data_IF_113665756608
#
_entry.id   IF_113665756608
#
_cell.length_a   1.000
_cell.length_b   1.000
_cell.length_c   1.000
_cell.angle_alpha   90.00
_cell.angle_beta   90.00
_cell.angle_gamma   90.00
#
_symmetry.space_group_name_H-M   'P 1'
#
loop_
_entity.id
_entity.type
_entity.pdbx_description
1 polymer ?
#
# COMPACT_ATOMS: atom_id res chain seq x y z
N UNK A 1 13.01 14.87 -21.78
CA UNK A 1 12.64 13.99 -20.03
C UNK A 1 13.06 15.49 -19.49
N UNK A 2 12.29 16.29 -18.87
CA UNK A 2 11.74 17.65 -18.31
C UNK A 2 12.28 16.88 -16.80
N UNK A 3 12.86 17.36 -16.20
CA UNK A 3 12.59 17.09 -14.15
C UNK A 3 11.92 18.02 -13.75
N UNK A 4 10.65 17.81 -13.09
CA UNK A 4 9.84 17.97 -13.00
C UNK A 4 8.33 18.22 -13.76
N UNK A 5 8.39 17.82 -15.04
CA UNK A 5 7.32 17.30 -15.69
C UNK A 5 6.22 16.37 -15.55
N UNK A 6 5.06 16.85 -15.62
CA UNK A 6 3.58 15.77 -15.11
C UNK A 6 2.66 15.87 -16.79
N UNK A 7 3.03 14.55 -16.80
CA UNK A 7 1.94 14.36 -18.03
C UNK A 7 0.53 13.24 -17.27
N UNK A 8 -0.43 14.13 -17.77
CA UNK A 8 -2.01 13.71 -17.33
C UNK A 8 -2.49 12.97 -18.31
N UNK A 9 -2.82 11.81 -18.19
CA UNK A 9 -3.62 10.80 -19.30
C UNK A 9 -5.16 10.88 -18.17
N UNK A 10 -5.56 10.87 -19.27
CA UNK A 10 -7.49 10.79 -18.99
C UNK A 10 -8.02 9.95 -19.96
N UNK A 11 -8.35 8.84 -19.62
CA UNK A 11 -8.85 7.43 -20.89
C UNK A 11 -10.17 7.73 -19.92
N UNK A 12 -11.50 7.00 -20.69
CA UNK A 12 -12.43 6.26 -20.15
C UNK A 12 -12.11 5.07 -19.73
N UNK A 13 -12.85 4.30 -19.61
CA UNK A 13 -12.71 2.96 -18.86
C UNK A 13 -12.68 1.85 -19.37
N UNK A 14 -13.27 1.89 -21.16
CA UNK A 14 -13.50 1.40 -21.80
C UNK A 14 -13.32 1.16 -23.30
N UNK A 15 -12.96 0.61 -23.88
CA UNK A 15 -12.76 1.33 -25.79
C UNK A 15 -11.38 1.25 -25.93
N UNK A 16 -10.92 1.81 -27.32
CA UNK A 16 -9.65 2.33 -28.20
C UNK A 16 -9.13 2.99 -26.92
N UNK A 17 -9.43 3.93 -26.41
CA UNK A 17 -9.14 4.81 -25.49
C UNK A 17 -7.98 4.59 -24.49
N UNK A 18 -9.30 3.46 -23.95
CA UNK A 18 -8.04 2.45 -22.74
C UNK A 18 -7.15 1.79 -22.98
N UNK A 19 -7.12 1.37 -24.06
CA UNK A 19 -6.27 0.65 -24.60
C UNK A 19 -5.04 1.50 -25.02
N UNK A 20 -5.14 2.63 -25.50
CA UNK A 20 -4.48 3.56 -26.08
C UNK A 20 -3.49 4.15 -24.88
N UNK A 21 -4.28 4.48 -23.67
CA UNK A 21 -3.58 4.85 -22.44
C UNK A 21 -2.56 3.79 -21.64
N UNK A 22 -3.24 2.71 -21.89
CA UNK A 22 -2.43 1.22 -21.21
C UNK A 22 -0.97 0.84 -22.06
N UNK A 23 -1.09 1.79 -23.22
CA UNK A 23 -0.02 1.37 -24.02
C UNK A 23 1.47 2.74 -23.91
N UNK A 24 0.60 4.02 -23.68
CA UNK A 24 1.67 4.98 -23.31
C UNK A 24 2.00 4.86 -22.04
N UNK A 25 1.49 4.16 -21.06
CA UNK A 25 2.11 3.50 -19.39
C UNK A 25 3.30 2.53 -20.03
N UNK A 26 3.00 1.41 -20.93
CA UNK A 26 3.82 0.70 -21.21
C UNK A 26 4.88 1.20 -21.44
N UNK A 27 4.85 2.20 -22.60
CA UNK A 27 6.07 2.70 -23.23
C UNK A 27 6.89 3.71 -22.43
N UNK A 28 6.44 3.65 -21.52
CA UNK A 28 6.90 4.92 -20.34
C UNK A 28 7.37 3.97 -19.17
N UNK A 29 7.06 2.59 -19.11
CA UNK A 29 7.87 1.66 -18.02
C UNK A 29 8.71 0.98 -18.61
N UNK A 30 8.63 0.94 -20.11
CA UNK A 30 9.82 0.32 -20.77
C UNK A 30 10.93 1.08 -21.17
N UNK A 31 10.86 2.33 -20.94
CA UNK A 31 11.75 3.30 -21.06
C UNK A 31 12.52 3.44 -19.89
N UNK A 32 12.04 3.45 -18.54
CA UNK A 32 12.57 3.37 -17.29
C UNK A 32 12.91 1.87 -16.92
N UNK A 33 12.65 1.22 -17.36
CA UNK A 33 13.50 -0.24 -17.57
C UNK A 33 14.79 -0.05 -17.93
N UNK A 34 14.55 0.68 -18.99
CA UNK A 34 16.31 0.36 -19.35
C UNK A 34 17.81 1.35 -18.59
N UNK A 35 16.64 1.74 -17.65
CA UNK A 35 17.46 2.64 -16.71
C UNK A 35 18.35 2.12 -15.39
N UNK A 36 18.19 0.44 -15.55
CA UNK A 36 18.83 -0.60 -14.55
C UNK A 36 20.00 -1.13 -15.53
N UNK A 37 19.99 -0.53 -16.62
CA UNK A 37 21.48 -1.28 -17.60
C UNK A 37 22.35 0.02 -18.14
N UNK A 38 21.86 1.28 -18.23
CA UNK A 38 22.28 2.27 -18.39
C UNK A 38 23.08 3.26 -17.41
N UNK A 39 24.13 3.82 -17.91
CA UNK A 39 25.37 4.49 -17.24
C UNK A 39 24.51 5.85 -16.53
N UNK A 40 23.89 6.42 -17.33
CA UNK A 40 23.36 7.89 -16.96
C UNK A 40 21.96 7.46 -16.86
N UNK A 41 20.98 7.64 -15.62
CA UNK A 41 20.15 7.04 -15.09
C UNK A 41 18.84 8.09 -15.54
N UNK A 42 17.69 7.95 -15.92
CA UNK A 42 16.76 8.83 -15.88
C UNK A 42 16.22 9.22 -15.01
N UNK A 43 15.63 10.76 -14.53
CA UNK A 43 14.90 11.32 -13.28
C UNK A 43 14.05 9.91 -12.75
N UNK A 44 13.94 10.39 -11.15
CA UNK A 44 12.79 9.05 -10.70
C UNK A 44 11.49 9.60 -11.34
N UNK A 45 10.76 8.63 -11.53
CA UNK A 45 8.74 8.55 -12.23
C UNK A 45 8.19 8.40 -10.74
N UNK A 46 7.06 9.11 -10.70
CA UNK A 46 6.23 9.02 -9.92
C UNK A 46 5.35 8.70 -11.16
N UNK A 47 4.81 7.20 -10.52
CA UNK A 47 3.23 7.12 -11.96
C UNK A 47 2.12 6.87 -10.35
N UNK A 48 1.07 7.81 -10.38
CA UNK A 48 0.39 7.47 -9.87
C UNK A 48 -1.29 7.01 -10.45
N UNK A 49 -2.01 6.01 -10.32
CA UNK A 49 -3.27 5.59 -10.95
C UNK A 49 -4.10 5.47 -10.41
N UNK A 50 -5.37 6.00 -10.80
CA UNK A 50 -6.54 6.60 -10.00
C UNK A 50 -7.42 5.33 -10.31
N UNK A 51 -8.16 4.60 -9.97
CA UNK A 51 -9.10 3.44 -9.70
C UNK A 51 -8.50 2.27 -10.86
N UNK A 52 -7.36 1.78 -10.37
CA UNK A 52 -6.09 1.21 -11.85
C UNK A 52 -6.99 -0.16 -12.40
N UNK A 53 -8.26 -0.45 -11.31
CA UNK A 53 -8.63 -1.97 -11.50
C UNK A 53 -10.00 -1.47 -12.87
N UNK A 54 -10.37 -0.51 -12.71
CA UNK A 54 -11.48 0.00 -13.94
C UNK A 54 -11.19 0.73 -14.79
N UNK A 55 -10.06 2.22 -15.12
CA UNK A 55 -9.41 2.76 -15.50
C UNK A 55 -8.35 2.15 -16.59
N UNK A 56 -7.38 1.65 -16.25
CA UNK A 56 -6.15 0.70 -16.19
C UNK A 56 -6.28 -0.56 -16.33
N UNK A 57 -6.40 -1.37 -16.85
CA UNK A 57 -6.11 -2.92 -17.01
C UNK A 57 -4.60 -3.11 -17.72
N UNK A 58 -3.56 -2.85 -16.79
CA UNK A 58 -2.44 -3.29 -17.31
C UNK A 58 -1.76 -4.45 -17.04
N UNK A 59 -2.14 -5.46 -17.77
CA UNK A 59 -1.64 -6.54 -18.00
C UNK A 59 0.02 -7.07 -17.28
N UNK A 60 0.67 -5.92 -17.40
CA UNK A 60 2.53 -5.95 -16.95
C UNK A 60 2.42 -5.88 -15.06
N UNK A 61 1.36 -4.88 -14.56
CA UNK A 61 1.04 -4.29 -13.38
C UNK A 61 2.22 -4.97 -12.19
N UNK A 62 1.80 -6.35 -12.26
CA UNK A 62 2.53 -7.19 -11.11
C UNK A 62 4.12 -6.89 -11.56
N UNK A 63 4.47 -6.97 -12.82
CA UNK A 63 5.71 -7.48 -13.00
C UNK A 63 6.82 -6.06 -12.73
N UNK A 64 5.36 -4.78 -13.22
CA UNK A 64 5.99 -3.42 -13.12
C UNK A 64 6.44 -3.12 -11.65
N UNK A 65 5.45 -3.39 -10.70
CA UNK A 65 5.42 -3.34 -9.45
C UNK A 65 6.89 -3.75 -8.86
N UNK A 66 7.21 -5.37 -8.81
CA UNK A 66 8.44 -5.95 -8.67
C UNK A 66 9.38 -5.47 -8.65
N UNK A 67 10.05 -4.85 -10.26
CA UNK A 67 10.76 -4.01 -10.87
C UNK A 67 10.91 -2.59 -10.55
N UNK A 68 9.62 -2.24 -10.31
CA UNK A 68 10.15 -0.31 -10.04
C UNK A 68 11.03 0.49 -9.21
N UNK A 69 11.36 -0.62 -8.41
CA UNK A 69 12.43 0.09 -7.24
C UNK A 69 13.75 0.58 -8.29
N UNK A 70 14.30 -0.87 -9.36
CA UNK A 70 15.31 -0.90 -9.94
C UNK A 70 15.40 0.04 -10.87
N UNK A 71 13.75 0.38 -11.60
CA UNK A 71 13.60 1.31 -12.59
C UNK A 71 13.74 2.54 -12.19
N UNK A 72 13.52 3.20 -11.17
CA UNK A 72 13.45 4.43 -10.63
C UNK A 72 11.86 5.10 -10.15
N UNK A 73 10.83 4.19 -10.57
CA UNK A 73 9.92 4.39 -10.62
C UNK A 73 9.19 3.94 -9.00
N UNK A 74 8.38 5.11 -8.82
CA UNK A 74 7.44 4.44 -7.42
C UNK A 74 5.71 5.00 -8.33
N UNK A 75 4.86 3.79 -7.72
CA UNK A 75 3.59 3.38 -8.02
C UNK A 75 2.80 3.97 -7.00
N UNK A 76 2.02 4.65 -7.11
CA UNK A 76 0.93 4.77 -6.18
C UNK A 76 -0.72 4.45 -6.77
N UNK A 77 -1.37 3.30 -6.40
CA UNK A 77 -2.66 3.18 -6.99
C UNK A 77 -3.30 3.28 -6.28
N UNK A 78 -4.55 3.74 -6.32
CA UNK A 78 -5.74 3.76 -6.05
C UNK A 78 -6.65 2.98 -6.18
N UNK A 79 -7.40 1.94 -5.18
CA UNK A 79 -8.56 1.29 -5.68
C UNK A 79 -9.77 1.29 -4.71
N UNK A 80 -10.88 0.83 -5.07
CA UNK A 80 -11.77 0.89 -4.26
C UNK A 80 -12.07 -0.42 -3.26
N UNK A 81 -11.48 -1.88 -3.80
CA UNK A 81 -11.57 -2.88 -2.94
C UNK A 81 -10.39 -3.59 -3.77
N UNK A 82 -9.30 -3.92 -2.96
CA UNK A 82 -8.40 -5.00 -3.45
C UNK A 82 -8.85 -6.68 -4.29
N UNK A 83 -9.85 -6.72 -3.78
CA UNK A 83 -10.67 -7.45 -4.49
C UNK A 83 -11.67 -7.72 -5.86
N UNK A 84 -11.86 -6.40 -6.60
CA UNK A 84 -11.48 -5.85 -7.60
C UNK A 84 -10.54 -6.32 -8.84
N UNK A 85 -9.32 -6.27 -7.93
CA UNK A 85 -8.18 -7.17 -9.22
C UNK A 85 -8.53 -8.72 -9.87
N UNK A 86 -9.37 -9.12 -9.06
CA UNK A 86 -9.72 -10.65 -9.11
C UNK A 86 -10.10 -10.94 -10.23
N UNK A 87 -11.09 -9.75 -10.88
CA UNK A 87 -11.70 -9.34 -12.35
C UNK A 87 -10.85 -9.60 -13.22
N UNK A 88 -9.42 -8.95 -12.99
CA UNK A 88 -8.63 -8.53 -14.40
C UNK A 88 -7.64 -9.20 -13.96
N UNK A 89 -7.02 -9.88 -12.97
CA UNK A 89 -5.79 -10.92 -12.79
C UNK A 89 -6.18 -11.94 -12.02
N UNK A 90 -7.36 -12.34 -11.88
CA UNK A 90 -7.60 -13.77 -11.15
C UNK A 90 -7.54 -13.01 -10.00
N UNK A 91 -7.95 -14.69 -8.89
CA UNK A 91 -7.83 -14.36 -7.16
C UNK A 91 -6.02 -14.33 -7.58
N UNK A 92 -5.60 -15.82 -8.16
CA UNK A 92 -3.74 -15.64 -7.63
C UNK A 92 -2.85 -14.38 -7.95
N UNK A 93 -3.38 -13.62 -9.43
CA UNK A 93 -2.99 -12.70 -9.15
C UNK A 93 -2.89 -11.07 -8.27
N UNK A 94 -4.66 -11.47 -7.72
CA UNK A 94 -4.90 -10.35 -7.06
C UNK A 94 -4.01 -10.67 -5.32
N UNK A 95 -4.00 -12.05 -5.03
CA UNK A 95 -3.31 -12.25 -3.83
C UNK A 95 -1.92 -11.96 -3.77
N UNK A 96 -1.17 -12.45 -4.97
CA UNK A 96 0.45 -11.60 -5.85
C UNK A 96 0.26 -9.88 -5.69
N UNK A 97 -0.79 -9.16 -5.82
CA UNK A 97 -0.38 -8.14 -5.82
C UNK A 97 -0.90 -7.26 -4.61
N UNK A 98 -1.56 -7.71 -3.56
CA UNK A 98 -1.13 -7.75 -2.18
C UNK A 98 -0.08 -7.75 -1.31
N UNK A 99 0.91 -8.63 -1.91
CA UNK A 99 1.52 -9.67 -1.38
C UNK A 99 2.89 -8.72 -1.71
N UNK A 100 2.89 -7.81 -2.86
CA UNK A 100 4.05 -7.39 -3.41
C UNK A 100 3.96 -5.75 -3.09
N UNK A 101 2.86 -5.30 -2.56
CA UNK A 101 3.07 -3.83 -2.45
C UNK A 101 3.05 -3.63 -1.10
N UNK A 102 4.71 -3.07 -0.93
CA UNK A 102 4.95 -3.04 0.45
C UNK A 102 4.60 -1.64 1.67
N UNK A 103 3.35 -1.32 1.17
CA UNK A 103 2.64 -0.20 1.76
C UNK A 103 1.53 -0.26 1.21
N UNK A 104 0.08 0.00 2.30
CA UNK A 104 -1.43 -0.09 1.67
C UNK A 104 -1.94 1.17 2.71
N UNK A 105 -2.26 2.25 2.39
CA UNK A 105 -2.63 3.71 2.80
C UNK A 105 -4.70 2.76 2.81
N UNK A 106 -5.36 2.84 4.16
CA UNK A 106 -6.41 2.41 4.49
C UNK A 106 -7.29 3.74 4.43
N UNK A 107 -8.49 3.90 4.00
CA UNK A 107 -9.24 5.27 4.17
C UNK A 107 -10.61 4.67 4.94
N UNK A 108 -11.53 5.73 5.38
CA UNK A 108 -12.34 5.19 5.87
C UNK A 108 -13.59 4.43 4.56
N UNK A 109 -14.80 4.00 5.07
CA UNK A 109 -15.52 3.57 4.08
C UNK A 109 -15.13 2.01 3.39
N UNK A 110 -14.11 1.88 3.07
CA UNK A 110 -13.56 0.54 2.51
C UNK A 110 -12.32 -0.23 3.37
N UNK A 111 -12.43 -0.61 4.25
CA UNK A 111 -11.82 -1.51 5.22
C UNK A 111 -11.51 -2.79 4.61
N UNK A 112 -10.60 -3.15 4.33
CA UNK A 112 -10.28 -5.13 3.75
C UNK A 112 -9.92 -5.65 4.90
N UNK A 113 -10.65 -6.46 5.68
CA UNK A 113 -11.05 -7.16 6.91
C UNK A 113 -9.47 -8.01 6.64
N UNK A 114 -9.13 -8.89 5.40
CA UNK A 114 -7.84 -9.74 5.63
C UNK A 114 -6.71 -8.88 5.18
N UNK A 115 -6.62 -7.19 5.05
CA UNK A 115 -5.39 -6.63 4.64
C UNK A 115 -5.33 -5.71 6.41
N UNK A 116 -6.69 -5.71 7.13
CA UNK A 116 -6.31 -5.71 8.66
C UNK A 116 -6.05 -6.42 9.58
N UNK A 117 -6.35 -7.88 9.49
CA UNK A 117 -6.02 -9.35 9.85
C UNK A 117 -4.75 -9.76 9.66
N UNK A 118 -3.99 -9.30 8.00
CA UNK A 118 -2.78 -9.34 8.14
C UNK A 118 -1.89 -8.56 9.04
N UNK A 119 -2.03 -7.41 8.94
CA UNK A 119 -1.62 -6.28 9.49
C UNK A 119 -1.22 -6.73 11.25
N UNK A 120 -2.21 -6.84 11.93
CA UNK A 120 -2.46 -7.71 12.97
C UNK A 120 -1.67 -8.59 13.39
N UNK A 121 -1.42 -9.54 12.68
CA UNK A 121 -0.62 -10.72 12.62
C UNK A 121 0.87 -10.35 12.27
N UNK A 122 1.21 -9.39 11.97
CA UNK A 122 2.36 -8.69 11.25
C UNK A 122 2.89 -8.26 12.62
N UNK A 123 1.91 -7.58 13.84
CA UNK A 123 2.41 -6.71 14.81
C UNK A 123 3.01 -7.94 15.88
N UNK A 124 2.82 -8.97 15.73
CA UNK A 124 3.30 -10.40 16.91
C UNK A 124 2.11 -10.84 18.00
N UNK A 125 2.57 -11.06 18.97
CA UNK A 125 1.87 -11.56 20.23
C UNK A 125 3.35 -11.23 21.28
N UNK A 126 2.23 -10.60 22.28
CA UNK A 126 3.00 -10.24 23.59
C UNK A 126 2.37 -11.27 24.91
N UNK A 127 3.25 -11.59 25.65
CA UNK A 127 3.24 -12.21 27.24
C UNK A 127 1.92 -11.02 28.04
N UNK A 128 0.77 -11.15 28.13
CA UNK A 128 -0.29 -10.48 29.46
C UNK A 128 -0.26 -11.41 30.57
N UNK A 129 -0.06 -10.38 31.47
CA UNK A 129 0.08 -11.22 33.00
C UNK A 129 -1.69 -10.77 33.30
N UNK A 130 -2.80 -12.03 33.61
CA UNK A 130 -4.11 -11.69 33.97
C UNK A 130 -3.67 -11.85 35.47
N UNK A 131 -4.44 -11.26 36.52
CA UNK A 131 -4.51 -11.34 37.59
C UNK A 131 -5.57 -12.38 37.46
N UNK A 132 -5.36 -13.33 38.16
CA UNK A 132 -6.81 -14.61 38.32
C UNK A 132 -6.92 -14.46 40.46
N UNK A 133 -8.70 -14.08 40.46
CA UNK A 133 -8.36 -14.59 41.54
C UNK A 133 -9.52 -15.91 41.68
N UNK A 134 -8.87 -17.05 42.16
CA UNK A 134 -9.49 -18.22 42.82
C UNK A 134 -10.65 -18.03 43.60
N UNK A 135 -11.86 -19.20 43.53
CA UNK A 135 -12.98 -19.10 45.02
C UNK A 135 -12.72 -19.33 45.58
N UNK A 136 -11.08 -19.29 46.34
CA UNK A 136 -11.27 -19.49 47.64
C UNK A 136 -10.40 -17.87 47.83
N UNK A 137 -10.44 -16.64 46.90
CA UNK A 137 -9.89 -15.64 47.17
C UNK A 137 -8.60 -15.49 47.12
N UNK A 138 -7.47 -16.08 46.51
CA UNK A 138 -6.40 -16.21 46.26
C UNK A 138 -6.17 -15.76 45.15
N UNK A 139 -4.70 -14.76 44.84
CA UNK A 139 -4.51 -14.23 43.97
C UNK A 139 -3.46 -14.72 43.12
N UNK A 140 -3.98 -15.19 42.05
CA UNK A 140 -2.82 -15.84 41.13
C UNK A 140 -2.55 -15.14 39.87
N UNK A 141 -1.45 -15.10 39.37
CA UNK A 141 -0.76 -14.65 38.09
C UNK A 141 -0.86 -15.93 37.01
N UNK A 142 -1.55 -15.33 36.01
CA UNK A 142 -1.70 -16.49 35.22
C UNK A 142 -1.25 -15.53 33.50
N UNK A 143 -0.23 -16.02 33.34
CA UNK A 143 0.65 -15.34 31.40
C UNK A 143 -0.45 -16.26 30.49
N UNK A 144 -0.75 -15.11 29.36
CA UNK A 144 -1.78 -15.22 28.46
C UNK A 144 -1.08 -14.79 27.21
N UNK A 145 -0.58 -15.20 26.01
CA UNK A 145 -0.39 -15.07 24.60
C UNK A 145 -1.32 -14.12 24.07
N UNK A 146 -1.67 -12.93 24.09
CA UNK A 146 -2.40 -11.69 23.10
C UNK A 146 -1.58 -11.39 21.83
N UNK A 147 -2.46 -11.31 21.31
CA UNK A 147 -2.07 -10.38 19.86
C UNK A 147 -1.66 -8.61 20.38
N UNK A 148 -0.75 -8.17 20.15
CA UNK A 148 -0.52 -6.96 20.07
C UNK A 148 -1.51 -6.05 19.91
N UNK A 149 -1.93 -6.27 18.53
CA UNK A 149 -3.15 -5.23 17.67
C UNK A 149 -4.34 -6.39 17.58
N UNK A 150 -5.14 -5.82 17.85
CA UNK A 150 -6.54 -6.57 17.13
C UNK A 150 -6.98 -5.95 15.72
N UNK A 151 -7.25 -6.66 14.65
CA UNK A 151 -7.71 -5.89 13.33
C UNK A 151 -8.70 -4.52 13.61
N UNK A 152 -9.53 -5.13 14.41
CA UNK A 152 -10.29 -3.40 14.61
C UNK A 152 -9.32 -2.28 15.15
N UNK A 153 -8.39 -2.65 15.94
CA UNK A 153 -7.44 -1.19 16.47
C UNK A 153 -6.85 -0.45 15.42
N UNK A 154 -7.38 -1.58 14.08
CA UNK A 154 -6.28 -0.86 13.32
C UNK A 154 -7.32 -0.40 12.13
N UNK A 155 -8.60 -0.32 12.11
CA UNK A 155 -9.26 0.65 11.69
C UNK A 155 -9.59 2.11 11.67
N UNK A 156 -9.61 3.17 10.35
CA UNK A 156 -9.10 4.20 10.20
C UNK A 156 -10.17 4.99 11.21
N UNK A 157 -10.20 5.96 11.87
CA UNK A 157 -10.55 6.77 12.80
C UNK A 157 -12.14 7.38 12.62
N UNK A 158 -11.53 8.03 11.36
CA UNK A 158 -12.65 9.12 10.52
C UNK A 158 -12.10 9.79 9.42
N UNK A 159 -12.41 10.26 8.63
CA UNK A 159 -12.38 10.80 7.38
C UNK A 159 -11.26 12.10 7.13
N UNK A 160 -10.55 12.09 8.35
CA UNK A 160 -9.34 13.05 8.68
C UNK A 160 -7.94 12.17 8.72
N UNK A 161 -8.45 10.84 8.95
CA UNK A 161 -6.96 10.06 9.36
C UNK A 161 -7.45 9.02 8.38
N UNK A 162 -6.01 8.40 8.22
CA UNK A 162 -6.14 7.14 7.38
C UNK A 162 -4.89 5.72 8.22
N UNK A 163 -5.34 4.87 7.45
CA UNK A 163 -4.38 3.75 8.53
C UNK A 163 -3.58 3.32 7.08
N UNK A 164 -2.16 3.50 7.56
CA UNK A 164 -0.66 3.05 6.81
C UNK A 164 -0.39 1.64 7.42
N UNK A 165 -0.44 0.78 6.52
CA UNK A 165 0.36 -0.87 6.85
C UNK A 165 0.93 -0.95 5.85
N UNK A 166 2.51 -1.45 6.66
CA UNK A 166 3.29 -1.18 6.78
C UNK A 166 4.04 -3.35 6.42
N UNK A 167 4.76 -4.18 5.75
CA UNK A 167 5.71 -4.90 6.37
C UNK A 167 6.46 -4.52 7.56
N UNK A 168 7.25 -5.37 7.81
CA UNK A 168 8.44 -5.51 8.57
C UNK A 168 9.74 -4.65 8.00
N UNK A 169 10.21 -3.30 8.12
CA UNK A 169 11.06 -2.88 7.85
C UNK A 169 12.50 -3.66 7.66
N UNK A 170 13.28 -4.15 6.49
CA UNK A 170 14.28 -4.42 7.16
C UNK A 170 15.67 -4.12 7.35
N UNK A 171 16.42 -4.51 8.51
CA UNK A 171 17.38 -3.96 9.11
C UNK A 171 16.87 -3.65 10.30
N UNK A 172 15.66 -3.81 11.08
CA UNK A 172 15.68 -3.26 12.32
C UNK A 172 15.30 -4.10 13.31
N UNK A 173 16.14 -5.09 13.72
CA UNK A 173 15.77 -6.44 15.18
C UNK A 173 15.72 -5.50 15.75
N UNK A 174 14.41 -5.63 16.60
CA UNK A 174 13.63 -5.15 18.03
C UNK A 174 12.63 -4.10 18.09
N UNK A 175 12.59 -3.56 17.07
CA UNK A 175 11.34 -3.15 16.69
C UNK A 175 9.61 -3.62 16.36
N UNK A 176 9.03 -3.13 17.14
CA UNK A 176 7.87 -3.33 16.48
C UNK A 176 7.40 -2.80 15.19
N UNK A 177 6.82 -4.39 14.17
CA UNK A 177 6.85 -3.87 12.92
C UNK A 177 5.85 -2.95 13.24
N UNK A 178 6.11 -1.42 12.41
CA UNK A 178 4.87 -0.57 12.50
C UNK A 178 3.71 -1.21 11.16
N UNK A 179 3.04 -1.59 12.17
CA UNK A 179 2.09 -2.72 11.01
C UNK A 179 0.16 -2.04 11.21
N UNK A 180 0.39 -0.65 11.46
CA UNK A 180 -0.57 0.17 11.20
C UNK A 180 -0.59 1.45 11.41
N UNK A 181 0.40 2.40 11.14
CA UNK A 181 0.28 3.73 11.73
C UNK A 181 -1.21 4.56 11.20
N UNK A 182 -1.93 5.14 12.12
CA UNK A 182 -2.46 6.02 11.91
C UNK A 182 -1.93 7.65 11.49
N UNK A 183 -2.59 7.80 10.49
CA UNK A 183 -1.82 9.18 9.18
C UNK A 183 -2.99 9.93 9.19
N UNK A 184 -2.39 11.16 9.44
CA UNK A 184 -3.57 12.43 9.43
C UNK A 184 -3.10 12.72 7.25
N UNK A 185 -4.75 12.99 7.19
CA UNK A 185 -5.08 13.00 5.82
C UNK A 185 -4.81 14.74 6.12
N UNK A 186 -4.66 15.28 5.18
CA UNK A 186 -4.69 16.74 4.23
C UNK A 186 -5.12 17.28 3.39
N UNK A 187 -5.44 18.24 3.15
CA UNK A 187 -6.48 18.53 1.74
C UNK A 187 -5.37 18.99 1.16
N UNK A 188 -4.83 18.81 -0.22
CA UNK A 188 -4.03 19.78 -0.58
C UNK A 188 -3.87 21.16 -0.66
N UNK A 189 -4.95 21.34 -0.71
CA UNK A 189 -5.09 22.52 -0.64
C UNK A 189 -5.02 23.61 0.39
N UNK A 190 -4.91 22.90 1.52
CA UNK A 190 -4.54 23.22 3.01
C UNK A 190 -2.76 23.38 3.02
N UNK A 191 -2.27 23.20 2.21
CA UNK A 191 -0.73 22.85 2.15
C UNK A 191 -0.16 23.77 1.14
N UNK A 192 0.57 24.65 2.24
CA UNK A 192 1.43 25.36 1.78
C UNK A 192 3.05 24.72 1.09
N UNK A 193 2.82 25.19 -0.25
CA UNK A 193 3.99 24.04 -1.16
C UNK A 193 5.04 24.83 -0.88
N UNK A 194 5.71 25.56 0.10
CA UNK A 194 6.67 26.41 -0.41
C UNK A 194 8.20 25.66 -1.41
N UNK A 195 8.70 26.15 -2.43
CA UNK A 195 9.48 25.75 -3.76
C UNK A 195 10.68 26.38 -2.31
N UNK A 196 11.72 25.69 -2.67
CA UNK A 196 13.13 26.17 -1.92
C UNK A 196 13.58 26.68 -3.28
N UNK A 197 13.87 27.98 -3.59
CA UNK A 197 14.83 28.68 -4.37
C UNK A 197 15.99 27.74 -4.84
#
# INVERSE_FOLDING_TARGET
ENPGATLYIIAPATGIAAGAAVSVVDVISKRWRANQSESVKLPHLLMVVDEATNTMPWPKLPVVVTESRAMGISLLIAVQATQQFSKRYGKEGMEELRSIFPSTLILVGAPEKIMLENAAWWSGKTERTKAMIDHQHRQGRTSERADNLEATDLLPRDMDHGRLLRGTRPGHVGTIPEAGLLVDLRDISKIKITRKP
#
